data_IF_103101730690
#
_entry.id   IF_103101730690
#
_cell.length_a   1.000
_cell.length_b   1.000
_cell.length_c   1.000
_cell.angle_alpha   90.00
_cell.angle_beta   90.00
_cell.angle_gamma   90.00
#
_symmetry.space_group_name_H-M   'P 1'
#
loop_
_entity.id
_entity.type
_entity.pdbx_description
1 polymer ?
#
# COMPACT_ATOMS: atom_id res chain seq x y z
N UNK A 1 -4.93 -32.73 13.10
CA UNK A 1 -4.32 -31.28 13.50
C UNK A 1 -4.23 -30.78 12.39
N UNK A 2 -4.31 -29.68 11.72
CA UNK A 2 -3.84 -28.54 10.71
C UNK A 2 -2.80 -27.83 11.63
N UNK A 3 -1.86 -28.39 10.77
CA UNK A 3 -0.49 -27.48 10.99
C UNK A 3 -0.73 -26.06 10.80
N UNK A 4 0.00 -25.23 11.68
CA UNK A 4 -0.16 -23.47 12.01
C UNK A 4 1.31 -23.19 12.19
N UNK A 5 0.81 -22.36 11.37
CA UNK A 5 2.80 -21.52 10.64
C UNK A 5 2.48 -20.23 11.33
N UNK A 6 3.33 -19.32 11.83
CA UNK A 6 3.36 -18.24 12.42
C UNK A 6 4.57 -17.46 12.02
N UNK A 7 4.45 -16.60 11.76
CA UNK A 7 6.03 -15.50 11.21
C UNK A 7 5.77 -13.81 12.19
N UNK A 8 6.96 -13.54 12.22
CA UNK A 8 7.07 -12.63 12.82
C UNK A 8 6.18 -11.04 12.66
N UNK A 9 5.46 -10.53 13.50
CA UNK A 9 4.50 -9.39 13.04
C UNK A 9 3.46 -9.47 12.71
N UNK A 10 2.89 -11.11 12.46
CA UNK A 10 1.52 -11.32 12.21
C UNK A 10 0.60 -12.11 13.37
N UNK A 11 -0.49 -11.68 13.50
CA UNK A 11 -0.80 -11.41 14.86
C UNK A 11 -2.26 -13.22 14.75
N UNK A 12 -2.16 -13.67 13.38
CA UNK A 12 -2.52 -15.30 13.12
C UNK A 12 -1.87 -16.31 12.55
N UNK A 13 -2.09 -17.35 12.50
CA UNK A 13 -1.18 -18.52 12.00
C UNK A 13 -1.27 -18.31 10.01
N UNK A 14 -0.47 -18.36 8.77
CA UNK A 14 -0.65 -18.19 7.73
C UNK A 14 -2.05 -18.81 7.46
N UNK A 15 -2.31 -20.24 7.42
CA UNK A 15 -2.99 -21.04 7.01
C UNK A 15 -4.36 -20.42 7.83
N UNK A 16 -4.42 -19.94 8.81
CA UNK A 16 -6.15 -19.23 9.16
C UNK A 16 -5.73 -17.95 8.54
N UNK A 17 -5.09 -16.79 8.25
CA UNK A 17 -5.32 -16.20 7.48
C UNK A 17 -5.67 -16.53 6.13
N UNK A 18 -4.87 -17.36 5.80
CA UNK A 18 -5.82 -17.23 4.35
C UNK A 18 -6.99 -18.05 3.98
N UNK A 19 -7.73 -19.14 5.38
CA UNK A 19 -8.20 -19.71 4.82
C UNK A 19 -9.88 -18.77 5.20
N UNK A 20 -9.37 -17.64 6.19
CA UNK A 20 -9.89 -16.46 6.64
C UNK A 20 -10.20 -15.30 4.82
N UNK A 21 -9.60 -15.37 4.75
CA UNK A 21 -9.96 -13.96 3.42
C UNK A 21 -10.36 -14.89 2.17
N UNK A 22 -9.70 -16.14 1.31
CA UNK A 22 -10.38 -16.95 0.93
C UNK A 22 -11.99 -17.00 0.75
N UNK A 23 -12.20 -17.35 1.79
CA UNK A 23 -13.71 -17.74 2.62
C UNK A 23 -14.54 -16.37 2.35
N UNK A 24 -14.03 -15.58 2.64
CA UNK A 24 -14.66 -13.92 2.82
C UNK A 24 -14.90 -13.41 1.12
N UNK A 25 -13.45 -13.54 0.73
CA UNK A 25 -13.86 -13.14 -0.84
C UNK A 25 -14.60 -14.21 -1.92
N UNK A 26 -15.18 -15.41 -1.42
CA UNK A 26 -16.31 -16.28 -2.41
C UNK A 26 -17.23 -15.70 -1.52
N UNK A 27 -17.69 -14.97 -0.25
CA UNK A 27 -19.19 -15.30 0.37
C UNK A 27 -19.32 -13.83 -0.41
N UNK A 28 -18.02 -12.70 -0.87
CA UNK A 28 -18.75 -11.50 -1.26
C UNK A 28 -18.56 -11.49 -2.92
N UNK A 29 -18.67 -12.66 -3.63
CA UNK A 29 -18.46 -13.23 -4.79
C UNK A 29 -17.43 -13.05 -5.74
N UNK A 30 -16.08 -12.93 -5.21
CA UNK A 30 -14.86 -12.59 -5.53
C UNK A 30 -14.25 -14.05 -6.23
N UNK A 31 -13.96 -14.27 -7.07
CA UNK A 31 -13.48 -15.69 -7.17
C UNK A 31 -11.88 -15.43 -7.87
N UNK A 32 -10.75 -15.19 -6.81
CA UNK A 32 -9.87 -15.17 -7.00
C UNK A 32 -9.18 -17.04 -7.44
N UNK A 33 -8.34 -16.50 -8.17
CA UNK A 33 -6.92 -17.62 -9.01
C UNK A 33 -5.18 -17.28 -8.48
N UNK A 34 -4.68 -18.37 -8.63
CA UNK A 34 -3.39 -17.86 -7.88
C UNK A 34 -2.99 -18.61 -9.52
N UNK A 35 -2.56 -17.46 -10.38
CA UNK A 35 -2.07 -17.83 -11.86
C UNK A 35 -0.67 -17.71 -11.59
N UNK A 36 0.40 -17.51 -11.20
CA UNK A 36 1.66 -17.79 -11.61
C UNK A 36 2.73 -17.42 -10.15
N UNK A 37 3.41 -18.56 -10.17
CA UNK A 37 4.31 -18.36 -8.73
C UNK A 37 5.77 -18.74 -9.15
N UNK A 38 6.47 -17.84 -8.48
CA UNK A 38 8.23 -17.49 -8.49
C UNK A 38 8.71 -18.13 -7.35
N UNK A 39 9.74 -18.61 -7.49
CA UNK A 39 10.88 -18.89 -6.49
C UNK A 39 12.30 -18.92 -6.85
N UNK A 40 12.89 -17.35 -7.40
CA UNK A 40 14.18 -17.24 -7.99
C UNK A 40 15.34 -17.82 -6.80
N UNK A 41 15.42 -17.67 -5.74
CA UNK A 41 16.16 -18.40 -4.88
C UNK A 41 15.12 -19.03 -3.55
N UNK A 42 16.28 -19.33 -2.86
CA UNK A 42 15.82 -20.40 -1.57
C UNK A 42 15.28 -19.45 -0.43
N UNK A 43 13.90 -19.31 0.13
CA UNK A 43 13.11 -18.77 1.09
C UNK A 43 12.51 -17.36 0.52
N UNK A 44 12.72 -17.43 -1.26
CA UNK A 44 11.90 -16.12 -1.75
C UNK A 44 10.92 -16.35 -2.78
N UNK A 45 9.60 -16.38 -2.00
CA UNK A 45 8.53 -16.68 -3.06
C UNK A 45 7.69 -15.23 -3.59
N UNK A 46 7.22 -15.41 -4.45
CA UNK A 46 5.99 -14.92 -5.22
C UNK A 46 5.09 -15.83 -5.87
N UNK A 47 3.42 -14.55 -5.74
CA UNK A 47 2.61 -15.41 -6.14
C UNK A 47 1.77 -13.63 -6.92
N UNK A 48 1.24 -13.63 -8.38
CA UNK A 48 0.16 -13.25 -9.00
C UNK A 48 -0.97 -14.04 -8.86
N UNK A 49 -2.19 -13.18 -7.96
CA UNK A 49 -3.61 -13.51 -7.57
C UNK A 49 -4.72 -12.78 -8.65
N UNK A 50 -5.26 -13.17 -9.04
CA UNK A 50 -6.52 -12.25 -10.39
C UNK A 50 -7.29 -12.80 -9.91
N UNK A 51 -8.61 -11.46 -9.94
CA UNK A 51 -10.29 -12.38 -10.23
C UNK A 51 -10.54 -13.07 -11.39
N UNK A 52 -11.25 -14.00 -11.72
CA UNK A 52 -11.60 -15.23 -12.83
C UNK A 52 -12.19 -14.34 -13.85
N UNK A 53 -13.15 -13.45 -13.48
CA UNK A 53 -14.28 -12.93 -14.11
C UNK A 53 -13.66 -11.62 -14.36
N UNK A 54 -12.92 -11.11 -13.72
CA UNK A 54 -12.48 -9.64 -14.02
C UNK A 54 -11.43 -9.38 -14.01
N UNK A 55 -10.28 -9.98 -14.55
CA UNK A 55 -8.65 -10.15 -14.69
C UNK A 55 -7.69 -8.89 -14.27
N UNK A 56 -8.41 -7.54 -14.81
CA UNK A 56 -7.95 -6.60 -14.33
C UNK A 56 -7.61 -6.13 -12.65
N UNK A 57 -8.61 -7.14 -11.79
CA UNK A 57 -8.65 -6.89 -10.70
C UNK A 57 -7.05 -8.17 -10.12
N UNK A 58 -6.06 -7.72 -9.84
CA UNK A 58 -5.10 -8.66 -9.31
C UNK A 58 -4.16 -8.00 -8.59
N UNK A 59 -3.65 -8.50 -7.80
CA UNK A 59 -2.59 -8.73 -6.73
C UNK A 59 -0.71 -8.96 -6.54
N UNK A 60 0.14 -8.67 -6.09
CA UNK A 60 0.97 -9.44 -6.11
C UNK A 60 0.90 -10.08 -4.62
N UNK A 61 1.84 -11.13 -4.57
CA UNK A 61 2.02 -11.45 -2.94
C UNK A 61 3.29 -11.67 -2.90
N UNK A 62 4.10 -11.70 -1.62
CA UNK A 62 5.71 -12.02 -1.57
C UNK A 62 5.90 -12.40 -0.33
N UNK A 63 6.79 -13.58 0.09
CA UNK A 63 6.90 -13.79 0.97
C UNK A 63 8.49 -14.97 1.43
N UNK A 64 8.73 -15.35 2.52
CA UNK A 64 9.44 -16.28 3.08
C UNK A 64 9.47 -17.73 2.26
N UNK A 65 7.75 -18.03 2.04
CA UNK A 65 7.07 -18.98 1.80
C UNK A 65 6.05 -19.25 1.33
N UNK A 66 5.89 -20.24 0.01
CA UNK A 66 4.52 -20.18 -0.57
C UNK A 66 3.28 -19.86 0.56
N UNK A 67 3.20 -20.55 1.60
CA UNK A 67 2.03 -19.88 2.17
C UNK A 67 2.33 -18.46 2.95
N UNK A 68 3.40 -17.33 2.70
CA UNK A 68 3.71 -16.26 3.10
C UNK A 68 3.43 -15.25 1.98
N UNK A 69 3.57 -15.83 0.93
CA UNK A 69 3.40 -14.94 -0.42
C UNK A 69 1.70 -15.10 -0.58
N UNK A 70 0.97 -16.61 -0.13
CA UNK A 70 -0.14 -16.33 -0.69
C UNK A 70 -0.93 -15.58 0.08
N UNK A 71 -0.76 -15.61 1.59
CA UNK A 71 -1.59 -14.95 2.14
C UNK A 71 -1.03 -13.07 2.44
N UNK A 72 -0.02 -12.91 1.73
CA UNK A 72 0.08 -11.69 1.21
C UNK A 72 -0.20 -11.11 -0.16
N UNK A 73 -0.62 -11.87 -1.04
CA UNK A 73 -1.04 -11.41 -2.08
C UNK A 73 -3.03 -11.13 -1.85
N UNK A 74 -3.29 -12.40 -1.16
CA UNK A 74 -4.57 -12.18 -0.18
C UNK A 74 -5.30 -11.17 0.24
N UNK A 75 -4.22 -10.63 1.07
CA UNK A 75 -3.96 -9.57 2.35
C UNK A 75 -3.85 -8.40 1.61
N UNK A 76 -3.32 -8.15 0.75
CA UNK A 76 -2.95 -6.94 -0.86
C UNK A 76 -4.49 -6.81 -1.27
N UNK A 77 -5.04 -7.78 -1.65
CA UNK A 77 -6.11 -8.29 -2.61
C UNK A 77 -7.86 -7.38 -1.41
N UNK A 78 -7.34 -7.78 -0.28
CA UNK A 78 -8.40 -7.05 0.61
C UNK A 78 -8.16 -5.39 0.64
N UNK A 79 -7.04 -5.28 0.77
CA UNK A 79 -6.71 -3.79 1.22
C UNK A 79 -6.88 -2.99 -0.42
N UNK A 80 -6.92 -3.29 -1.40
CA UNK A 80 -7.34 -2.57 -2.43
C UNK A 80 -8.57 -2.88 -3.01
N UNK A 81 -9.09 -3.64 -2.77
CA UNK A 81 -10.78 -3.77 -2.71
C UNK A 81 -11.49 -3.24 -1.81
N UNK A 82 -10.89 -2.88 -0.63
CA UNK A 82 -11.61 -2.03 0.79
C UNK A 82 -11.20 -0.73 0.38
N UNK A 83 -10.31 -0.23 -0.74
CA UNK A 83 -9.79 0.99 -0.44
C UNK A 83 -10.27 1.45 -1.68
N UNK A 84 -11.14 1.00 -2.96
CA UNK A 84 -11.57 0.97 -4.14
C UNK A 84 -10.82 1.24 -4.99
N UNK A 85 -9.39 0.70 -4.55
CA UNK A 85 -8.12 1.44 -5.36
C UNK A 85 -8.11 0.47 -6.81
N UNK A 86 -8.28 -0.59 -6.92
CA UNK A 86 -8.41 -0.91 -8.68
C UNK A 86 -9.68 -0.17 -9.66
N UNK A 87 -10.27 0.68 -8.81
CA UNK A 87 -11.62 1.25 -9.59
C UNK A 87 -10.37 3.15 -9.90
N UNK A 88 -9.62 3.32 -8.89
CA UNK A 88 -9.34 5.00 -8.82
C UNK A 88 -8.99 5.48 -10.05
N UNK A 89 -8.77 4.64 -10.93
CA UNK A 89 -8.26 5.68 -12.29
C UNK A 89 -9.01 5.35 -13.35
N UNK A 90 -10.50 5.32 -12.90
CA UNK A 90 -11.48 5.22 -13.72
C UNK A 90 -12.72 6.13 -13.54
N UNK A 91 -13.47 6.70 -14.77
CA UNK A 91 -14.68 6.75 -14.23
C UNK A 91 -15.84 5.83 -14.20
N UNK A 92 -16.44 6.08 -13.29
CA UNK A 92 -17.45 4.88 -13.15
C UNK A 92 -19.16 4.68 -13.87
N UNK A 93 -18.89 6.03 -14.53
CA UNK A 93 -20.20 5.80 -15.24
C UNK A 93 -21.48 6.95 -14.28
N UNK A 94 -22.19 7.65 -15.53
CA UNK A 94 -23.45 8.30 -15.00
C UNK A 94 -24.37 7.66 -14.05
N UNK A 95 -24.19 6.33 -14.35
CA UNK A 95 -25.21 5.53 -12.68
C UNK A 95 -24.81 5.18 -11.45
N UNK A 96 -23.34 5.44 -11.64
CA UNK A 96 -22.89 5.14 -10.22
C UNK A 96 -22.75 6.30 -9.91
N UNK A 97 -22.28 7.96 -10.77
CA UNK A 97 -22.43 8.82 -10.19
C UNK A 97 -23.59 9.55 -9.45
N UNK A 98 -24.76 9.03 -10.05
CA UNK A 98 -25.89 9.23 -9.23
C UNK A 98 -26.33 8.73 -8.42
N UNK A 99 -26.06 7.80 -7.52
CA UNK A 99 -26.37 6.70 -6.87
C UNK A 99 -26.06 7.49 -5.49
N UNK A 100 -26.66 6.71 -4.30
CA UNK A 100 -26.72 7.76 -3.19
C UNK A 100 -25.64 7.92 -2.32
N UNK A 101 -24.35 7.26 -2.90
CA UNK A 101 -22.89 7.09 -2.60
C UNK A 101 -22.16 6.64 -3.86
N UNK A 102 -21.00 7.34 -4.19
CA UNK A 102 -19.87 6.65 -4.99
C UNK A 102 -19.14 5.88 -4.58
N UNK A 103 -18.38 6.35 -3.45
CA UNK A 103 -17.38 5.52 -2.40
C UNK A 103 -17.75 4.85 -1.71
N UNK A 104 -18.40 5.44 -0.49
CA UNK A 104 -18.41 5.27 0.60
C UNK A 104 -19.66 5.52 1.27
N UNK A 105 -20.45 4.95 2.02
CA UNK A 105 -21.90 5.35 2.52
C UNK A 105 -21.87 7.13 3.43
N UNK A 106 -20.38 6.73 4.09
CA UNK A 106 -20.10 7.36 4.86
C UNK A 106 -19.24 9.23 4.31
N UNK A 107 -18.95 8.60 2.68
CA UNK A 107 -18.86 10.26 2.17
C UNK A 107 -19.93 11.45 2.53
N UNK A 108 -19.19 12.46 2.33
CA UNK A 108 -20.30 14.05 1.75
C UNK A 108 -19.13 15.13 1.00
N UNK A 109 -20.32 15.17 0.51
CA UNK A 109 -20.58 16.15 -0.70
C UNK A 109 -20.21 17.52 -0.59
N UNK A 110 -19.23 18.60 -0.81
CA UNK A 110 -19.41 20.16 -0.72
C UNK A 110 -19.17 20.30 -1.82
N UNK A 111 -19.95 21.86 -1.85
CA UNK A 111 -20.10 22.43 -2.91
C UNK A 111 -18.87 23.20 -4.11
N UNK A 112 -18.89 22.96 -5.08
CA UNK A 112 -17.66 22.92 -5.66
C UNK A 112 -18.04 24.12 -6.81
N UNK A 113 -18.18 25.48 -6.22
CA UNK A 113 -19.05 26.78 -6.95
C UNK A 113 -18.10 27.56 -7.64
N UNK A 114 -16.58 27.06 -7.41
CA UNK A 114 -15.32 27.92 -8.15
C UNK A 114 -14.87 28.94 -6.82
N UNK A 115 -13.45 29.41 -7.01
CA UNK A 115 -13.16 30.08 -5.71
C UNK A 115 -12.58 28.83 -4.82
N UNK A 116 -12.86 29.70 -3.50
CA UNK A 116 -12.14 29.07 -2.37
C UNK A 116 -12.79 27.78 -2.08
N UNK A 117 -12.09 26.65 -1.25
CA UNK A 117 -11.91 25.65 -1.22
C UNK A 117 -13.18 25.65 0.71
N UNK A 118 -14.10 24.64 0.13
CA UNK A 118 -14.98 24.47 1.81
C UNK A 118 -14.20 24.57 3.03
N UNK A 119 -14.19 25.39 3.70
CA UNK A 119 -14.07 25.56 5.19
C UNK A 119 -13.86 24.02 5.65
N UNK A 120 -15.11 23.48 5.88
CA UNK A 120 -15.31 21.62 6.16
C UNK A 120 -14.33 20.56 5.59
N UNK A 121 -13.83 21.12 4.64
CA UNK A 121 -12.63 20.36 3.59
C UNK A 121 -11.47 20.91 4.34
N UNK A 122 -10.72 19.26 5.06
CA UNK A 122 -9.18 19.35 5.21
C UNK A 122 -9.30 19.98 6.76
N UNK A 123 -7.91 20.53 7.28
CA UNK A 123 -7.83 21.34 8.07
C UNK A 123 -6.93 22.82 7.73
N UNK A 124 -7.17 23.82 8.31
CA UNK A 124 -6.45 25.04 8.30
C UNK A 124 -4.94 25.14 7.58
N UNK A 125 -4.17 23.91 8.57
CA UNK A 125 -2.86 23.77 8.22
C UNK A 125 -2.73 22.86 6.91
N UNK A 126 -3.99 21.94 6.62
CA UNK A 126 -3.31 21.17 5.18
C UNK A 126 -4.25 21.59 4.22
N UNK A 127 -5.21 23.08 4.13
CA UNK A 127 -5.64 23.72 3.33
C UNK A 127 -3.92 24.31 2.73
N UNK A 128 -3.39 24.88 3.80
CA UNK A 128 -2.13 26.08 4.05
C UNK A 128 -1.28 24.60 2.78
N UNK A 129 -1.17 23.87 3.39
CA UNK A 129 -0.02 22.72 2.61
C UNK A 129 -0.87 22.44 1.13
N UNK A 130 -1.59 22.47 0.97
CA UNK A 130 -1.91 21.98 -0.50
C UNK A 130 -2.24 22.95 -1.59
N UNK A 131 -2.75 24.12 -0.93
CA UNK A 131 -3.20 25.34 -1.55
C UNK A 131 -2.37 26.58 -0.89
N UNK A 132 -1.09 26.58 -1.09
CA UNK A 132 -0.52 27.95 0.03
C UNK A 132 -0.82 28.88 -0.37
N UNK A 133 -1.05 28.85 -2.03
CA UNK A 133 -1.05 30.25 -2.63
C UNK A 133 -2.69 30.84 -2.60
N UNK A 134 -3.73 29.72 -2.27
CA UNK A 134 -5.01 30.11 -2.53
C UNK A 134 -5.81 29.90 -4.10
N UNK A 135 -4.82 29.91 -5.15
CA UNK A 135 -4.91 29.88 -6.63
C UNK A 135 -5.39 28.58 -6.68
N UNK A 136 -5.16 27.28 -6.49
CA UNK A 136 -6.28 26.21 -6.64
C UNK A 136 -7.75 26.07 -6.74
N UNK A 137 -8.70 26.34 -7.53
CA UNK A 137 -10.12 26.56 -7.75
C UNK A 137 -10.69 25.28 -7.04
N UNK A 138 -11.49 25.11 -6.32
CA UNK A 138 -12.24 24.24 -5.69
C UNK A 138 -13.13 23.38 -6.79
N UNK A 139 -13.94 24.09 -8.00
CA UNK A 139 -13.75 23.13 -9.04
C UNK A 139 -12.89 21.56 -9.77
N UNK A 140 -11.65 22.21 -9.07
CA UNK A 140 -10.62 20.98 -9.74
C UNK A 140 -10.29 19.81 -8.34
N UNK A 141 -11.15 19.95 -7.73
CA UNK A 141 -11.25 18.88 -6.75
C UNK A 141 -12.20 18.04 -6.74
N UNK A 142 -13.02 18.18 -7.97
CA UNK A 142 -13.85 17.27 -8.21
C UNK A 142 -13.43 15.72 -8.75
N UNK A 143 -13.86 14.55 -7.84
CA UNK A 143 -13.06 12.79 -8.26
C UNK A 143 -13.85 12.70 -9.65
N UNK A 144 -12.41 11.77 -10.09
CA UNK A 144 -12.64 11.16 -11.26
C UNK A 144 -13.67 10.33 -11.50
N UNK A 145 -13.88 9.36 -9.99
CA UNK A 145 -14.95 8.46 -10.14
C UNK A 145 -16.06 8.97 -10.54
N UNK A 146 -16.53 9.77 -10.11
CA UNK A 146 -17.88 10.47 -9.87
C UNK A 146 -17.92 11.43 -11.50
N UNK A 147 -16.69 12.21 -11.85
CA UNK A 147 -17.04 13.31 -12.70
C UNK A 147 -17.81 14.14 -12.43
N UNK A 148 -18.99 14.14 -11.20
CA UNK A 148 -19.89 14.53 -10.90
C UNK A 148 -19.86 16.21 -10.22
N UNK A 149 -19.31 17.27 -11.05
CA UNK A 149 -18.97 18.83 -11.07
C UNK A 149 -20.41 19.33 -10.32
N UNK A 150 -21.27 19.05 -10.47
CA UNK A 150 -22.98 19.42 -10.31
C UNK A 150 -22.67 19.11 -8.95
N UNK A 151 -22.59 17.80 -8.29
CA UNK A 151 -22.55 17.28 -7.06
C UNK A 151 -21.84 17.56 -6.13
N UNK A 152 -20.72 18.15 -6.76
CA UNK A 152 -19.57 18.93 -5.94
C UNK A 152 -18.38 18.19 -5.93
N UNK A 153 -17.59 18.47 -4.52
CA UNK A 153 -16.18 17.50 -4.04
C UNK A 153 -17.06 16.26 -3.32
N UNK A 154 -16.58 15.33 -3.85
CA UNK A 154 -16.64 14.02 -2.50
C UNK A 154 -15.17 13.99 -1.85
N UNK A 155 -15.80 14.01 -0.23
CA UNK A 155 -14.61 13.94 0.48
C UNK A 155 -15.04 12.83 1.53
N UNK A 156 -14.08 12.31 1.75
CA UNK A 156 -13.82 10.62 2.80
C UNK A 156 -13.55 11.06 4.21
N UNK A 157 -14.01 10.36 5.48
CA UNK A 157 -13.63 10.94 6.47
C UNK A 157 -12.47 10.23 6.98
N UNK A 158 -11.18 11.08 7.30
CA UNK A 158 -10.25 10.27 7.93
C UNK A 158 -10.54 11.09 9.77
N UNK A 159 -9.56 10.41 10.71
CA UNK A 159 -9.59 10.18 11.48
C UNK A 159 -8.10 10.72 12.13
N UNK A 160 -7.96 12.08 12.68
CA UNK A 160 -6.38 12.76 13.18
C UNK A 160 -6.16 12.42 14.51
N UNK A 161 -5.09 11.61 14.68
CA UNK A 161 -4.97 10.52 15.30
C UNK A 161 -4.32 11.56 16.67
N UNK A 162 -4.19 12.95 16.51
CA UNK A 162 -3.55 12.96 18.18
C UNK A 162 -5.11 13.69 18.77
N UNK A 163 -6.11 14.05 18.30
CA UNK A 163 -7.04 13.80 18.86
C UNK A 163 -8.67 13.53 18.32
N UNK A 164 -8.39 12.42 17.72
CA UNK A 164 -9.30 11.92 17.14
C UNK A 164 -11.04 13.00 16.58
N UNK A 165 -10.12 14.13 16.12
CA UNK A 165 -10.91 14.65 14.81
C UNK A 165 -11.40 14.51 13.89
N UNK A 166 -12.46 13.81 13.58
CA UNK A 166 -12.76 13.87 11.63
C UNK A 166 -12.41 14.73 10.89
N UNK A 167 -12.11 14.53 10.08
CA UNK A 167 -11.38 15.37 8.38
C UNK A 167 -11.73 14.78 7.43
N UNK A 168 -12.22 15.49 6.77
CA UNK A 168 -12.85 15.28 5.13
C UNK A 168 -11.61 15.77 4.48
N UNK A 169 -11.71 14.51 3.63
CA UNK A 169 -10.06 14.62 2.56
C UNK A 169 -10.82 14.26 1.27
N UNK A 170 -10.81 15.13 0.40
CA UNK A 170 -11.34 14.99 -0.94
C UNK A 170 -10.68 13.92 -1.44
N UNK A 171 -11.93 12.98 -2.52
CA UNK A 171 -10.81 12.09 -2.56
C UNK A 171 -9.89 12.11 -4.11
N UNK A 172 -10.83 13.67 -4.88
CA UNK A 172 -9.23 14.10 -5.73
C UNK A 172 -7.96 14.37 -4.90
N UNK A 173 -7.78 14.47 -3.74
CA UNK A 173 -6.62 14.63 -3.20
C UNK A 173 -6.07 13.79 -2.55
N UNK A 174 -6.13 12.35 -1.93
CA UNK A 174 -6.07 11.29 -2.20
C UNK A 174 -5.91 10.39 -3.42
N UNK A 175 -6.58 10.34 -4.61
CA UNK A 175 -6.38 9.71 -5.42
C UNK A 175 -4.92 10.18 -6.60
N UNK A 176 -4.54 11.80 -6.40
CA UNK A 176 -3.86 12.67 -6.80
C UNK A 176 -1.84 12.11 -6.14
N UNK A 177 -2.50 12.19 -4.99
CA UNK A 177 -0.94 12.59 -4.00
C UNK A 177 -0.74 11.18 -3.09
N UNK A 178 -1.18 10.60 -2.79
CA UNK A 178 -1.26 9.48 -2.05
C UNK A 178 -1.53 8.29 -2.57
N UNK A 179 -2.20 8.19 -3.91
CA UNK A 179 -2.06 6.64 -4.64
C UNK A 179 -2.30 5.83 -3.60
N UNK A 180 -1.81 4.00 -4.30
CA UNK A 180 -1.22 3.16 -2.81
C UNK A 180 -1.15 3.44 -1.24
N UNK A 181 0.36 4.43 -1.32
CA UNK A 181 0.99 4.15 -0.25
C UNK A 181 0.23 4.71 1.26
N UNK A 182 0.49 3.80 2.32
CA UNK A 182 0.12 4.00 3.60
C UNK A 182 -1.42 3.20 3.44
N UNK A 183 -1.68 2.43 2.18
CA UNK A 183 -2.65 1.40 2.35
C UNK A 183 -2.52 -0.11 3.07
N UNK A 184 -3.26 -0.14 4.05
CA UNK A 184 -3.42 -2.17 4.48
C UNK A 184 -4.17 -2.91 5.06
N UNK A 185 -4.10 -3.89 4.91
CA UNK A 185 -4.83 -5.10 5.63
C UNK A 185 -4.14 -5.87 6.67
N UNK A 186 -5.15 -6.39 7.15
CA UNK A 186 -3.97 -7.47 8.28
C UNK A 186 -5.40 -8.39 9.74
N UNK A 187 -5.09 -9.19 10.19
CA UNK A 187 -5.83 -9.87 10.79
C UNK A 187 -6.44 -9.20 11.59
N UNK A 188 -5.84 -8.12 12.25
CA UNK A 188 -5.76 -7.76 13.60
C UNK A 188 -6.00 -5.75 12.54
N UNK A 189 -6.81 -4.83 13.57
CA UNK A 189 -6.71 -3.32 13.40
C UNK A 189 -5.00 -2.67 13.76
N UNK A 190 -4.16 -3.03 15.20
CA UNK A 190 -3.10 -2.89 15.11
C UNK A 190 -1.92 -3.74 14.21
N UNK A 191 -2.09 -5.20 13.41
CA UNK A 191 -1.52 -5.15 12.54
C UNK A 191 -1.38 -4.65 11.26
N UNK A 192 -2.34 -4.92 10.73
CA UNK A 192 -2.99 -3.48 9.58
C UNK A 192 -2.19 -1.80 9.67
N UNK A 193 -2.27 -1.63 11.10
CA UNK A 193 -2.15 -0.02 11.24
C UNK A 193 -0.34 -0.27 11.19
N UNK A 194 0.47 -1.22 11.86
CA UNK A 194 1.03 -0.73 11.71
C UNK A 194 1.92 -1.32 10.41
N UNK A 195 1.97 -2.31 9.80
CA UNK A 195 2.12 -2.14 8.49
C UNK A 195 1.91 -0.92 7.84
N UNK A 196 0.74 0.07 7.75
CA UNK A 196 0.99 0.91 6.79
C UNK A 196 1.61 1.95 7.51
N UNK A 197 1.95 2.50 8.42
CA UNK A 197 2.69 3.24 9.03
C UNK A 197 4.56 2.81 8.86
N UNK A 198 4.73 1.28 8.67
CA UNK A 198 5.83 0.87 7.99
C UNK A 198 6.30 1.18 6.76
N UNK A 199 5.45 1.24 5.90
CA UNK A 199 5.09 1.38 4.38
C UNK A 199 4.90 2.77 4.60
N UNK A 200 5.09 3.76 4.86
CA UNK A 200 4.80 5.46 5.20
C UNK A 200 6.60 5.58 5.23
N UNK A 201 7.20 4.71 6.18
CA UNK A 201 8.71 5.35 6.69
C UNK A 201 9.27 4.49 5.73
N UNK A 202 9.01 3.58 5.24
CA UNK A 202 9.70 2.84 4.02
C UNK A 202 9.81 3.88 2.67
N UNK A 203 8.52 4.51 2.15
CA UNK A 203 8.76 5.73 1.10
C UNK A 203 9.48 6.71 1.59
N UNK A 204 8.74 7.26 2.69
CA UNK A 204 9.51 8.40 2.78
C UNK A 204 11.38 8.63 2.80
N UNK A 205 11.29 7.44 3.98
CA UNK A 205 13.12 7.31 3.97
C UNK A 205 13.59 7.03 2.62
N UNK A 206 12.50 6.16 1.89
CA UNK A 206 13.56 6.02 -0.17
C UNK A 206 13.54 6.85 -0.06
N UNK A 207 12.68 7.82 -0.80
CA UNK A 207 12.84 8.87 -1.40
C UNK A 207 13.79 9.88 -0.84
N UNK A 208 14.11 10.54 0.46
CA UNK A 208 15.01 11.07 1.36
C UNK A 208 16.53 10.20 0.70
N UNK A 209 16.73 9.49 1.01
CA UNK A 209 17.79 8.56 0.79
C UNK A 209 18.47 8.92 -0.66
N UNK A 210 17.32 8.86 -1.99
CA UNK A 210 17.72 9.09 -3.02
C UNK A 210 17.82 10.58 -3.36
N UNK A 211 16.86 11.11 -3.02
CA UNK A 211 16.85 12.95 -3.54
C UNK A 211 18.09 13.68 -2.73
N UNK A 212 18.69 13.11 -1.47
CA UNK A 212 19.74 13.36 -1.42
C UNK A 212 21.02 13.46 -1.27
N UNK A 213 20.93 11.79 -1.88
CA UNK A 213 22.41 11.10 -2.69
C UNK A 213 22.87 10.56 -1.02
N UNK A 214 22.39 10.01 -0.34
CA UNK A 214 22.89 9.54 1.46
C UNK A 214 23.58 8.13 1.08
N UNK A 215 24.98 8.30 1.32
CA UNK A 215 25.45 7.10 1.57
C UNK A 215 25.64 6.22 2.98
N UNK A 216 25.10 5.22 2.75
CA UNK A 216 24.49 5.29 3.47
C UNK A 216 25.56 3.50 4.31
N UNK A 217 25.68 3.34 5.71
CA UNK A 217 26.48 2.29 6.02
C UNK A 217 25.97 0.86 6.13
N UNK A 218 26.90 0.19 5.98
CA UNK A 218 26.82 -1.42 5.33
C UNK A 218 25.97 -1.88 6.29
N UNK A 219 25.38 -2.82 6.26
CA UNK A 219 24.97 -3.80 7.70
C UNK A 219 25.68 -4.92 8.00
N UNK A 220 26.78 -5.32 9.44
CA UNK A 220 27.52 -6.12 9.26
C UNK A 220 27.27 -7.25 9.09
N UNK A 221 28.18 -8.35 8.54
CA UNK A 221 28.22 -9.56 8.07
C UNK A 221 27.47 -10.50 9.60
N UNK A 222 27.95 -10.08 10.83
CA UNK A 222 27.82 -10.93 11.90
C UNK A 222 26.11 -10.17 12.46
N UNK A 223 25.88 -9.63 11.56
CA UNK A 223 24.08 -8.98 11.51
C UNK A 223 23.29 -10.14 11.04
N UNK A 224 23.70 -9.79 9.95
CA UNK A 224 23.32 -10.70 8.80
C UNK A 224 22.95 -12.24 9.13
N UNK A 225 24.35 -12.81 9.55
CA UNK A 225 24.32 -14.17 9.82
C UNK A 225 23.23 -14.33 10.66
N UNK A 226 22.30 -13.53 11.92
CA UNK A 226 21.41 -13.79 12.80
C UNK A 226 20.12 -14.06 11.88
N UNK A 227 19.78 -14.23 10.42
CA UNK A 227 19.16 -14.31 9.95
C UNK A 227 19.39 -15.45 8.65
N UNK A 228 19.71 -16.38 9.10
CA UNK A 228 20.47 -17.38 8.41
C UNK A 228 19.52 -17.87 6.95
N UNK A 229 17.76 -17.81 7.15
CA UNK A 229 17.59 -17.84 5.69
C UNK A 229 17.97 -16.80 4.45
N UNK A 230 17.95 -15.13 5.24
CA UNK A 230 18.76 -13.90 4.65
C UNK A 230 20.08 -14.09 3.56
N UNK A 231 20.45 -14.64 4.83
CA UNK A 231 22.30 -14.40 4.53
C UNK A 231 22.53 -15.95 3.33
N UNK A 232 21.44 -17.10 3.14
CA UNK A 232 21.74 -17.77 2.19
C UNK A 232 20.75 -17.41 1.05
N UNK A 233 19.97 -16.48 0.99
CA UNK A 233 19.44 -15.85 -0.73
C UNK A 233 20.53 -14.94 -0.87
N UNK A 234 21.03 -14.07 0.11
CA UNK A 234 22.13 -13.02 -0.46
C UNK A 234 23.26 -14.00 -0.61
N UNK A 235 23.46 -15.19 -0.62
CA UNK A 235 24.76 -15.92 -0.89
C UNK A 235 24.51 -16.36 -2.11
N UNK A 236 23.07 -17.00 -2.41
CA UNK A 236 22.75 -17.56 -3.56
C UNK A 236 22.95 -16.82 -4.63
N UNK A 237 22.00 -15.44 -4.39
CA UNK A 237 22.25 -14.45 -5.34
C UNK A 237 23.55 -13.94 -5.72
N UNK A 238 24.34 -13.87 -4.75
CA UNK A 238 25.96 -13.20 -4.90
C UNK A 238 26.47 -14.38 -5.85
N UNK A 239 26.34 -15.82 -5.38
CA UNK A 239 26.98 -17.01 -6.54
C UNK A 239 26.12 -17.22 -7.56
N UNK A 240 25.03 -16.07 -7.84
CA UNK A 240 24.53 -16.70 -9.40
C UNK A 240 25.11 -15.16 -10.16
N UNK A 241 26.13 -14.69 -9.21
CA UNK A 241 26.65 -13.23 -10.29
C UNK A 241 26.36 -12.04 -9.97
N UNK A 242 24.97 -11.84 -9.09
CA UNK A 242 24.87 -10.65 -8.91
C UNK A 242 25.61 -9.50 -7.69
N UNK A 243 26.01 -8.34 -7.69
CA UNK A 243 26.19 -7.71 -6.46
C UNK A 243 24.93 -7.49 -5.70
N UNK A 244 25.61 -7.60 -4.59
CA UNK A 244 24.18 -7.86 -3.75
C UNK A 244 24.59 -6.69 -2.72
N UNK A 245 23.95 -5.62 -1.99
CA UNK A 245 24.94 -4.22 -0.93
C UNK A 245 23.30 -4.56 0.02
N UNK A 246 23.93 -4.56 1.25
CA UNK A 246 22.52 -4.65 2.50
C UNK A 246 23.42 -3.45 3.37
N UNK A 247 22.42 -2.78 3.38
CA UNK A 247 22.77 -1.35 3.96
C UNK A 247 21.54 -0.64 4.71
N UNK A 248 21.81 -0.44 6.00
CA UNK A 248 21.32 -0.02 7.34
C UNK A 248 20.93 1.57 6.42
N UNK A 249 19.46 1.88 6.37
CA UNK A 249 18.74 2.57 6.02
C UNK A 249 18.28 3.63 7.37
N UNK A 250 18.26 3.38 8.65
CA UNK A 250 17.42 3.50 9.85
C UNK A 250 17.86 5.17 9.91
N UNK A 251 18.79 5.62 8.68
CA UNK A 251 19.08 7.23 9.34
C UNK A 251 20.47 7.18 10.84
N UNK A 252 20.67 6.95 11.44
CA UNK A 252 20.82 6.80 12.81
C UNK A 252 20.39 6.33 13.40
N UNK A 253 19.23 4.95 13.46
CA UNK A 253 18.44 4.74 13.93
C UNK A 253 17.07 5.13 14.27
N UNK A 254 16.65 6.30 13.49
CA UNK A 254 15.53 7.39 13.71
C UNK A 254 14.27 6.61 12.72
N UNK A 255 14.62 5.86 12.05
CA UNK A 255 13.83 4.70 11.32
C UNK A 255 13.90 3.39 10.77
N UNK A 256 12.96 2.71 11.39
CA UNK A 256 12.97 0.97 10.87
C UNK A 256 13.06 0.82 9.45
N UNK A 257 13.69 1.29 8.58
CA UNK A 257 14.33 0.87 7.51
C UNK A 257 15.39 0.45 7.01
N UNK A 258 15.41 -0.46 6.13
CA UNK A 258 16.32 -1.42 5.46
C UNK A 258 16.58 -0.74 3.99
N UNK A 259 18.07 -0.98 3.30
CA UNK A 259 18.20 -0.63 1.51
C UNK A 259 18.47 -2.03 1.22
N UNK A 260 17.92 -2.76 0.50
CA UNK A 260 18.85 -3.85 -0.34
C UNK A 260 18.85 -3.36 -1.61
N UNK A 261 20.65 -3.12 -2.24
CA UNK A 261 20.62 -2.83 -3.53
C UNK A 261 20.85 -4.03 -4.76
N UNK A 262 20.46 -4.61 -5.60
CA UNK A 262 20.97 -5.29 -6.36
C UNK A 262 21.57 -4.85 -7.71
N UNK A 263 22.34 -5.25 -7.88
CA UNK A 263 23.54 -4.73 -9.23
C UNK A 263 23.61 -6.16 -10.09
N UNK A 264 22.85 -5.33 -11.45
CA UNK A 264 23.28 -6.69 -12.46
C UNK A 264 24.36 -7.00 -13.35
N UNK A 265 24.79 -8.07 -13.22
CA UNK A 265 26.26 -8.05 -13.40
C UNK A 265 26.75 -7.90 -14.79
N UNK A 266 25.53 -7.93 -15.98
CA UNK A 266 26.12 -7.47 -16.99
C UNK A 266 26.13 -5.79 -17.67
N UNK A 267 25.57 -5.78 -17.23
CA UNK A 267 24.68 -4.08 -17.45
C UNK A 267 25.57 -2.86 -16.33
N UNK A 268 25.70 -3.61 -14.85
CA UNK A 268 25.30 -2.53 -13.87
C UNK A 268 24.26 -1.82 -13.65
N UNK A 269 23.54 -2.00 -13.69
CA UNK A 269 21.66 -1.41 -13.43
C UNK A 269 21.75 -2.09 -12.03
N UNK A 270 21.44 -1.11 -11.38
CA UNK A 270 20.82 -1.17 -10.00
C UNK A 270 19.02 -0.89 -9.46
#
# INVERSE_FOLDING_TARGET
>A
MQTQSFIAGKDASLESSIGAMQDRLAALGFHVEEHSWLNPVDGVWSVHLRERDCPLLFTNGKGASQLAARASALGEFFERLSCNYFWSHYYLGAEVAEREFVHYPQERWFPADGGDWPGELLTPELQALYNPEGTIDAATLVDLNSGHAERGICALPYVRQRDGATVWFPVNVIGNLYVSNGMSAGNTRDEARTQALAEIFERHVKFRIIAEGLCLPDVPEEVIARYPRIAAGIAGLREAGFGILVKDASLGGEYPVMNVTLLHPEDQGC
#
